data_IF_986566037983
#
_entry.id   IF_986566037983
#
_cell.length_a   1.000
_cell.length_b   1.000
_cell.length_c   1.000
_cell.angle_alpha   90.00
_cell.angle_beta   90.00
_cell.angle_gamma   90.00
#
_symmetry.space_group_name_H-M   'P 1'
#
loop_
_entity.id
_entity.type
_entity.pdbx_description
1 polymer ?
#
# COMPACT_ATOMS: atom_id res chain seq x y z
N UNK A 1 0.20 -11.49 -59.76
CA UNK A 1 1.70 -10.95 -59.04
C UNK A 1 1.65 -12.14 -57.73
N UNK A 2 1.33 -12.88 -57.64
CA UNK A 2 1.38 -13.67 -56.45
C UNK A 2 2.61 -14.76 -56.62
N UNK A 3 2.88 -15.33 -58.06
CA UNK A 3 3.88 -16.21 -58.55
C UNK A 3 5.60 -15.96 -58.04
N UNK A 4 5.40 -14.49 -57.72
CA UNK A 4 6.76 -13.88 -57.24
C UNK A 4 7.03 -14.25 -56.16
N UNK A 5 6.05 -14.02 -55.12
CA UNK A 5 6.09 -14.40 -53.97
C UNK A 5 6.57 -15.91 -53.50
N UNK A 6 5.92 -16.96 -53.91
CA UNK A 6 6.10 -18.40 -53.56
C UNK A 6 7.23 -18.42 -53.43
N UNK A 7 8.50 -18.43 -53.79
CA UNK A 7 10.09 -18.83 -54.28
C UNK A 7 10.76 -17.86 -52.69
N UNK A 8 9.79 -16.78 -52.45
CA UNK A 8 10.45 -15.79 -50.81
C UNK A 8 9.94 -16.16 -49.99
N UNK A 9 8.77 -16.77 -49.80
CA UNK A 9 7.49 -17.36 -48.46
C UNK A 9 8.29 -17.52 -47.78
N UNK A 10 9.70 -18.31 -47.16
CA UNK A 10 10.11 -18.57 -46.07
C UNK A 10 10.85 -17.18 -46.13
N UNK A 11 11.66 -16.10 -46.45
CA UNK A 11 11.93 -14.67 -46.40
C UNK A 11 10.47 -13.56 -45.32
N UNK A 12 10.00 -14.06 -46.30
CA UNK A 12 8.64 -13.24 -46.01
C UNK A 12 8.02 -13.64 -44.16
N UNK A 13 7.71 -15.22 -44.21
CA UNK A 13 7.64 -15.94 -42.87
C UNK A 13 8.88 -15.14 -41.81
N UNK A 14 10.40 -15.04 -42.27
CA UNK A 14 10.80 -14.46 -41.30
C UNK A 14 10.92 -13.04 -40.57
N UNK A 15 10.45 -12.11 -41.79
CA UNK A 15 10.11 -10.71 -41.15
C UNK A 15 9.14 -10.41 -40.82
N UNK A 16 8.08 -11.22 -41.24
CA UNK A 16 6.44 -11.09 -40.23
C UNK A 16 7.16 -11.87 -38.70
N UNK A 17 7.78 -12.92 -38.77
CA UNK A 17 8.36 -13.06 -36.80
C UNK A 17 8.90 -12.26 -36.29
N UNK A 18 9.92 -11.67 -36.83
CA UNK A 18 10.62 -10.66 -37.28
C UNK A 18 9.96 -9.43 -36.03
N UNK A 19 8.78 -9.19 -37.05
CA UNK A 19 7.97 -8.07 -36.16
C UNK A 19 6.90 -8.43 -35.43
N UNK A 20 6.56 -9.46 -35.06
CA UNK A 20 6.09 -9.74 -34.12
C UNK A 20 6.59 -9.60 -32.66
N UNK A 21 7.78 -10.58 -32.61
CA UNK A 21 8.94 -10.00 -32.02
C UNK A 21 9.19 -8.84 -31.49
N UNK A 22 9.37 -8.28 -32.23
CA UNK A 22 9.63 -6.67 -31.84
C UNK A 22 8.68 -5.78 -30.94
N UNK A 23 7.72 -6.35 -32.10
CA UNK A 23 5.82 -5.30 -31.30
C UNK A 23 5.88 -6.25 -29.97
N UNK A 24 6.27 -7.44 -29.75
CA UNK A 24 5.60 -8.34 -28.47
C UNK A 24 6.97 -7.49 -27.53
N UNK A 25 8.09 -7.45 -27.83
CA UNK A 25 9.24 -6.78 -27.22
C UNK A 25 8.56 -5.26 -26.38
N UNK A 26 8.18 -4.82 -27.70
CA UNK A 26 8.14 -3.46 -27.48
C UNK A 26 6.51 -3.36 -26.48
N UNK A 27 5.55 -3.84 -26.32
CA UNK A 27 4.33 -3.95 -25.61
C UNK A 27 4.50 -4.60 -24.02
N UNK A 28 5.83 -5.47 -24.09
CA UNK A 28 6.17 -6.08 -22.68
C UNK A 28 6.98 -4.85 -21.89
N UNK A 29 7.31 -3.93 -22.86
CA UNK A 29 7.89 -2.37 -21.97
C UNK A 29 7.57 -1.60 -21.94
N UNK A 30 6.17 -1.41 -22.31
CA UNK A 30 5.07 -0.31 -21.66
C UNK A 30 4.07 -0.90 -20.47
N UNK A 31 4.18 -2.38 -20.38
CA UNK A 31 3.25 -3.08 -19.34
C UNK A 31 4.44 -3.07 -18.36
N UNK A 32 5.27 -3.33 -18.26
CA UNK A 32 6.26 -3.20 -17.24
C UNK A 32 6.60 -1.12 -16.88
N UNK A 33 6.53 -0.38 -17.31
CA UNK A 33 6.67 0.94 -17.20
C UNK A 33 5.55 2.00 -16.29
N UNK A 34 3.94 1.01 -16.71
CA UNK A 34 2.65 1.52 -16.23
C UNK A 34 2.94 1.08 -15.07
N UNK A 35 3.24 -0.05 -13.93
CA UNK A 35 3.34 -0.24 -12.34
C UNK A 35 4.34 0.68 -11.87
N UNK A 36 5.11 0.84 -12.66
CA UNK A 36 6.81 2.47 -12.45
C UNK A 36 6.20 3.19 -11.96
N UNK A 37 5.31 4.02 -13.18
CA UNK A 37 4.37 5.41 -13.16
C UNK A 37 3.76 5.34 -12.21
N UNK A 38 2.76 4.21 -11.84
CA UNK A 38 1.69 4.47 -10.48
C UNK A 38 2.32 4.72 -9.51
N UNK A 39 3.59 4.11 -9.04
CA UNK A 39 3.99 3.66 -7.96
C UNK A 39 4.57 5.10 -7.79
N UNK A 40 5.38 6.02 -8.90
CA UNK A 40 6.15 7.17 -8.86
C UNK A 40 5.27 8.55 -9.09
N UNK A 41 4.04 8.58 -9.39
CA UNK A 41 2.99 9.16 -9.66
C UNK A 41 1.93 9.65 -8.71
N UNK A 42 1.99 8.24 -7.90
CA UNK A 42 1.08 8.53 -6.58
C UNK A 42 1.47 9.70 -5.60
N UNK A 43 0.55 9.85 -4.77
CA UNK A 43 1.01 10.82 -3.84
C UNK A 43 1.71 10.17 -2.76
N UNK A 44 1.19 9.25 -2.73
CA UNK A 44 2.48 8.35 -1.28
C UNK A 44 3.62 8.42 -2.10
N UNK A 45 3.91 8.43 -2.76
CA UNK A 45 5.38 8.13 -3.67
C UNK A 45 5.96 6.55 -3.40
N UNK A 46 7.58 7.01 -3.64
CA UNK A 46 8.21 4.98 -3.67
C UNK A 46 8.18 4.89 -1.88
N UNK A 47 8.33 6.16 -1.18
CA UNK A 47 9.21 5.97 0.47
C UNK A 47 7.34 5.56 0.75
N UNK A 48 5.92 5.69 0.56
CA UNK A 48 4.60 5.59 1.49
C UNK A 48 4.41 4.52 0.67
N UNK A 49 4.49 3.72 -0.31
CA UNK A 49 4.55 2.43 -0.78
C UNK A 49 5.34 1.73 0.06
N UNK A 50 6.83 1.66 0.06
CA UNK A 50 7.71 0.75 0.98
C UNK A 50 7.59 0.98 2.68
N UNK A 51 7.32 1.89 3.14
CA UNK A 51 6.71 1.65 4.54
C UNK A 51 5.10 1.68 4.42
N UNK A 52 4.58 1.24 4.11
CA UNK A 52 3.07 0.49 4.14
C UNK A 52 3.48 -1.40 3.83
N UNK A 53 4.63 -1.45 2.92
CA UNK A 53 4.61 -2.63 2.95
C UNK A 53 5.08 -3.26 3.91
N UNK A 54 6.55 -2.52 4.56
CA UNK A 54 7.33 -2.39 5.88
C UNK A 54 6.12 -2.81 6.93
N UNK A 55 5.02 -2.32 6.89
CA UNK A 55 4.10 -2.17 8.06
C UNK A 55 3.52 -3.16 7.76
N UNK A 56 2.71 -3.61 6.80
CA UNK A 56 2.41 -4.59 6.78
C UNK A 56 3.19 -6.18 6.71
N UNK A 57 4.32 -6.25 6.58
CA UNK A 57 5.10 -7.14 6.98
C UNK A 57 5.72 -7.46 8.58
N UNK A 58 5.68 -6.37 9.33
CA UNK A 58 6.11 -6.13 10.46
C UNK A 58 4.32 -6.49 11.73
N UNK A 59 3.45 -6.30 11.23
CA UNK A 59 2.32 -6.00 12.11
C UNK A 59 1.28 -7.11 11.31
N UNK A 60 1.29 -7.00 10.33
CA UNK A 60 0.24 -8.49 9.59
C UNK A 60 -1.16 -7.61 9.09
N UNK A 61 -0.74 -6.35 9.26
CA UNK A 61 -2.29 -5.75 8.89
C UNK A 61 -2.17 -4.57 7.42
N UNK A 62 -2.69 -4.62 6.41
CA UNK A 62 -2.81 -3.64 4.89
C UNK A 62 -3.50 -2.44 5.33
N UNK A 63 -3.37 -1.67 4.93
CA UNK A 63 -3.01 -0.13 5.05
C UNK A 63 -3.97 0.35 3.67
N UNK A 64 -5.30 1.19 4.10
CA UNK A 64 -5.11 2.31 3.21
C UNK A 64 -4.96 3.81 3.29
N UNK A 65 -3.95 4.38 2.79
CA UNK A 65 -3.56 5.72 2.98
C UNK A 65 -4.49 6.58 1.62
N UNK A 66 -5.28 7.59 2.37
CA UNK A 66 -6.18 8.31 1.29
C UNK A 66 -4.96 9.20 0.26
N UNK A 67 -5.88 9.23 -0.77
CA UNK A 67 -4.80 9.91 -2.07
C UNK A 67 -5.68 11.08 -1.66
N UNK A 68 -5.06 12.66 -2.38
CA UNK A 68 -5.61 14.17 -2.16
C UNK A 68 -6.85 13.64 -2.87
N UNK A 69 -7.17 12.62 -3.97
CA UNK A 69 -8.47 12.56 -4.81
C UNK A 69 -9.19 12.21 -4.09
N UNK A 70 -9.56 11.81 -2.82
CA UNK A 70 -10.35 11.27 -2.10
C UNK A 70 -10.77 12.31 -1.21
N UNK A 71 -9.49 13.53 -0.92
CA UNK A 71 -9.81 14.48 -0.62
C UNK A 71 -11.20 15.68 -1.32
N UNK A 72 -10.71 15.48 -2.50
CA UNK A 72 -11.67 16.84 -3.24
C UNK A 72 -12.97 15.81 -3.91
N UNK A 73 -13.28 14.95 -3.22
CA UNK A 73 -14.92 14.13 -3.23
C UNK A 73 -15.55 14.58 -2.38
N UNK A 74 -15.40 15.36 -1.49
CA UNK A 74 -15.79 15.94 -0.49
C UNK A 74 -15.76 14.81 0.93
N UNK A 75 -15.15 13.97 0.61
CA UNK A 75 -14.73 12.96 2.42
C UNK A 75 -13.86 13.35 3.16
N UNK A 76 -14.67 15.02 3.63
CA UNK A 76 -13.91 15.53 5.10
C UNK A 76 -13.34 15.13 6.29
N UNK A 77 -11.97 15.05 5.95
CA UNK A 77 -11.10 14.11 7.01
C UNK A 77 -10.44 12.83 7.02
N UNK A 78 -10.57 12.39 5.86
CA UNK A 78 -9.67 11.04 5.25
C UNK A 78 -8.06 11.11 5.66
N UNK A 79 -7.63 12.16 5.04
CA UNK A 79 -6.34 12.10 4.62
C UNK A 79 -5.53 12.47 6.32
N UNK A 80 -6.62 12.54 7.76
CA UNK A 80 -5.84 12.25 8.88
C UNK A 80 -5.71 11.22 9.79
N UNK A 81 -5.87 9.77 9.04
CA UNK A 81 -6.41 8.56 9.63
C UNK A 81 -5.74 7.71 8.72
N UNK A 82 -5.08 6.65 9.10
CA UNK A 82 -4.84 5.46 8.08
C UNK A 82 -6.08 4.39 8.47
N UNK A 83 -6.58 4.01 7.46
CA UNK A 83 -7.52 3.17 7.36
C UNK A 83 -7.47 1.46 7.70
N UNK A 84 -7.19 0.68 8.42
CA UNK A 84 -6.76 -0.72 7.86
C UNK A 84 -7.86 -1.39 7.55
N UNK A 85 -7.47 -1.75 6.31
CA UNK A 85 -8.18 -2.60 5.40
C UNK A 85 -8.47 -4.22 5.48
N UNK A 86 -7.11 -5.08 6.39
CA UNK A 86 -7.53 -5.88 6.38
C UNK A 86 -6.37 -6.49 7.28
N UNK A 87 -6.60 -7.46 8.52
CA UNK A 87 -5.43 -7.69 9.43
C UNK A 87 -5.60 -9.03 9.63
N UNK A 88 -4.42 -9.48 9.68
CA UNK A 88 -3.94 -11.28 9.53
C UNK A 88 -4.14 -12.00 10.71
N UNK A 89 -5.19 -12.96 10.90
CA UNK A 89 -5.47 -13.30 12.49
C UNK A 89 -4.19 -13.86 13.32
N UNK A 90 -3.53 -14.02 12.95
CA UNK A 90 -2.03 -14.28 13.65
C UNK A 90 -1.63 -13.44 14.10
N UNK A 91 -1.48 -12.27 13.61
CA UNK A 91 -0.46 -10.83 13.62
C UNK A 91 -0.98 -10.43 14.84
N UNK A 92 0.33 -9.82 14.73
CA UNK A 92 0.56 -8.49 16.20
C UNK A 92 -0.66 -7.60 16.17
N UNK A 93 -1.05 -7.29 14.96
CA UNK A 93 -2.41 -5.74 14.85
C UNK A 93 -3.27 -6.85 15.92
N UNK A 94 -3.26 -8.29 15.22
CA UNK A 94 -4.70 -9.10 15.71
C UNK A 94 -4.44 -9.57 17.18
N UNK A 95 -3.29 -9.53 17.89
CA UNK A 95 -3.28 -9.73 19.09
C UNK A 95 -3.50 -8.30 20.07
N UNK A 96 -3.10 -7.18 19.17
CA UNK A 96 -3.34 -5.70 20.32
C UNK A 96 -4.85 -5.65 19.98
N UNK A 97 -5.86 -5.76 19.27
CA UNK A 97 -7.25 -6.39 19.12
C UNK A 97 -7.82 -5.21 17.91
N UNK A 98 -6.72 -5.22 17.13
CA UNK A 98 -7.10 -4.46 15.80
C UNK A 98 -7.66 -4.94 14.67
N UNK A 99 -8.58 -4.39 14.00
CA UNK A 99 -9.44 -5.40 12.94
C UNK A 99 -9.83 -4.61 11.79
N UNK A 100 -10.16 -5.00 10.86
CA UNK A 100 -10.24 -4.12 9.38
C UNK A 100 -11.81 -3.68 9.63
N UNK A 101 -11.44 -1.85 8.98
CA UNK A 101 -12.19 -0.79 9.39
C UNK A 101 -12.00 0.16 10.70
N UNK A 102 -10.89 0.03 10.88
CA UNK A 102 -10.47 0.58 12.09
C UNK A 102 -9.45 1.83 11.51
N UNK A 103 -9.76 2.99 11.82
CA UNK A 103 -9.26 4.25 11.37
C UNK A 103 -7.78 4.72 12.12
N UNK A 104 -6.91 3.99 12.24
CA UNK A 104 -5.82 4.69 13.31
C UNK A 104 -5.29 6.40 13.10
N UNK A 105 -5.31 7.01 14.11
CA UNK A 105 -5.64 8.92 14.41
C UNK A 105 -4.20 9.21 14.90
N UNK A 106 -3.54 8.48 15.61
CA UNK A 106 -2.12 8.30 16.27
C UNK A 106 -1.44 7.40 16.54
N UNK A 107 -0.21 7.02 16.41
CA UNK A 107 0.71 6.60 16.41
C UNK A 107 2.03 7.17 17.38
N UNK A 108 2.68 6.21 18.21
CA UNK A 108 3.84 6.51 18.71
C UNK A 108 3.90 8.04 19.58
N UNK A 109 4.90 8.87 19.12
CA UNK A 109 4.87 10.12 19.24
C UNK A 109 3.88 11.19 19.06
N UNK A 110 2.97 10.89 17.74
CA UNK A 110 1.96 11.26 17.17
C UNK A 110 0.42 11.13 17.77
N UNK A 111 0.16 10.78 19.40
CA UNK A 111 -1.20 10.70 19.90
C UNK A 111 -2.02 12.07 19.75
N UNK A 112 -3.45 11.44 19.61
CA UNK A 112 -3.92 13.19 19.70
C UNK A 112 -4.53 13.34 21.03
N UNK A 113 -4.58 14.34 21.52
CA UNK A 113 -4.21 14.89 22.78
C UNK A 113 -5.34 16.03 21.95
N UNK A 114 -6.66 15.78 23.03
CA UNK A 114 -7.69 16.63 22.21
C UNK A 114 -7.84 17.14 21.08
N UNK A 115 -8.13 18.51 20.97
CA UNK A 115 -8.32 18.87 19.40
C UNK A 115 -7.01 19.51 18.88
N UNK A 116 -6.16 18.87 18.64
CA UNK A 116 -4.73 19.20 18.66
C UNK A 116 -4.32 18.91 16.77
N UNK A 117 -3.61 19.18 16.23
CA UNK A 117 -3.40 19.01 15.39
C UNK A 117 -3.36 17.57 14.56
N UNK A 118 -4.25 17.62 13.21
CA UNK A 118 -4.61 16.38 12.87
C UNK A 118 -3.31 16.13 11.88
N UNK A 119 -2.45 15.31 12.05
CA UNK A 119 -1.33 14.41 11.39
C UNK A 119 -1.73 14.13 10.17
N UNK A 120 -1.26 13.80 9.52
CA UNK A 120 -1.19 12.99 8.27
C UNK A 120 -1.15 11.91 8.28
N UNK A 121 -2.05 11.06 7.55
CA UNK A 121 -1.61 9.73 7.21
C UNK A 121 -0.49 9.43 7.12
N UNK A 122 -0.09 10.20 6.00
CA UNK A 122 1.63 9.52 5.77
C UNK A 122 2.32 9.14 6.63
N UNK A 123 2.45 10.33 7.68
CA UNK A 123 3.46 10.55 8.39
C UNK A 123 2.83 9.30 9.95
N UNK A 124 2.13 9.35 10.00
CA UNK A 124 1.71 8.19 11.06
C UNK A 124 1.96 6.43 10.36
N UNK A 125 2.03 6.54 9.41
CA UNK A 125 2.88 5.11 8.18
C UNK A 125 3.85 5.42 8.67
N UNK A 126 4.95 6.31 8.54
CA UNK A 126 6.51 6.34 8.34
C UNK A 126 6.36 6.30 10.15
N UNK A 127 5.97 6.13 11.04
CA UNK A 127 5.81 6.56 12.22
C UNK A 127 6.03 5.04 12.69
N UNK A 128 4.88 4.10 11.74
CA UNK A 128 4.64 2.90 12.38
C UNK A 128 5.87 2.07 11.60
N UNK A 129 6.28 2.34 10.44
CA UNK A 129 7.51 1.84 9.47
C UNK A 129 8.94 1.80 10.47
N UNK A 130 9.10 2.94 10.41
CA UNK A 130 10.55 3.08 11.06
C UNK A 130 10.72 3.29 12.98
N UNK A 131 9.53 2.70 13.47
CA UNK A 131 9.50 2.25 14.56
C UNK A 131 10.83 1.20 15.00
N UNK A 132 11.54 1.45 16.42
CA UNK A 132 12.64 0.64 16.55
C UNK A 132 12.28 -0.99 16.74
N UNK A 133 12.76 -2.14 16.61
CA UNK A 133 12.41 -3.49 16.75
C UNK A 133 12.35 -3.27 18.23
N UNK A 134 11.55 -4.73 18.87
CA UNK A 134 11.41 -4.42 20.20
C UNK A 134 10.84 -3.48 21.16
N UNK A 135 9.71 -2.41 20.20
CA UNK A 135 9.77 -1.29 21.16
C UNK A 135 8.27 -1.43 21.25
N UNK A 136 7.51 -0.96 22.56
CA UNK A 136 6.32 -0.52 22.40
C UNK A 136 5.49 0.49 21.79
N UNK A 137 5.06 0.25 20.70
CA UNK A 137 4.12 1.76 19.91
C UNK A 137 2.87 1.83 20.45
N UNK A 138 2.36 2.84 21.48
CA UNK A 138 0.93 3.21 21.32
C UNK A 138 0.31 3.76 20.15
N UNK A 139 -0.83 3.11 20.20
CA UNK A 139 -1.81 3.53 18.64
C UNK A 139 -3.05 3.94 19.29
N UNK A 140 -3.70 4.61 18.99
CA UNK A 140 -5.01 5.72 18.82
C UNK A 140 -5.85 5.38 17.96
N UNK A 141 -6.79 4.72 17.94
CA UNK A 141 -8.20 3.90 16.56
C UNK A 141 -9.24 4.22 17.15
N UNK A 142 -9.94 4.67 15.90
CA UNK A 142 -11.51 4.61 15.84
C UNK A 142 -12.00 3.75 15.49
N UNK A 143 -12.82 3.16 16.17
CA UNK A 143 -14.19 1.87 15.60
C UNK A 143 -15.51 2.41 15.68
N UNK A 144 -15.99 2.03 14.32
CA UNK A 144 -17.49 2.14 14.19
C UNK A 144 -17.98 1.12 15.11
N UNK A 145 -18.79 1.70 15.69
CA UNK A 145 -19.88 0.63 16.88
C UNK A 145 -21.03 -0.30 16.25
N UNK A 146 -21.01 0.50 14.78
CA UNK A 146 -22.16 -0.37 13.91
C UNK A 146 -23.80 0.46 14.03
N UNK A 147 -23.60 1.48 15.32
CA UNK A 147 -24.85 2.05 15.07
C UNK A 147 -24.35 3.89 14.66
N UNK A 148 -23.68 4.39 14.18
CA UNK A 148 -22.99 5.36 13.55
C UNK A 148 -22.28 5.60 14.85
N UNK A 149 -21.81 5.93 16.00
CA UNK A 149 -21.17 6.44 16.82
C UNK A 149 -19.45 5.77 16.65
N UNK A 150 -18.33 6.74 16.36
CA UNK A 150 -17.64 6.63 16.32
C UNK A 150 -16.70 6.57 17.93
N UNK A 151 -16.01 5.61 18.10
CA UNK A 151 -15.70 5.76 19.95
C UNK A 151 -13.65 5.61 19.38
N UNK A 152 -13.06 6.16 20.38
CA UNK A 152 -11.62 5.92 20.46
C UNK A 152 -11.05 5.55 20.82
N UNK A 153 -10.43 4.37 21.04
CA UNK A 153 -9.68 3.47 21.73
C UNK A 153 -8.07 3.53 21.78
N UNK A 154 -7.53 2.91 22.61
CA UNK A 154 -5.74 2.97 22.95
C UNK A 154 -5.65 1.55 22.88
N UNK A 155 -4.66 1.17 22.11
CA UNK A 155 -3.88 -0.06 22.54
C UNK A 155 -2.33 0.00 22.32
N UNK A 156 -1.70 -0.56 22.60
CA UNK A 156 -0.07 -1.18 22.32
C UNK A 156 0.22 -2.28 21.66
N UNK A 157 1.09 -1.63 20.43
CA UNK A 157 1.58 -2.40 19.09
C UNK A 157 2.57 -2.92 19.60
N UNK A 158 2.93 -4.17 20.10
CA UNK A 158 4.72 -5.06 19.85
C UNK A 158 5.34 -4.65 18.75
N UNK A 159 6.23 -3.89 18.55
CA UNK A 159 7.06 -4.19 17.36
C UNK A 159 7.92 -5.48 17.20
N UNK A 160 7.42 -6.32 16.13
CA UNK A 160 8.62 -7.76 15.68
C UNK A 160 9.29 -7.09 14.93
N UNK A 161 10.67 -7.77 14.99
CA UNK A 161 11.79 -7.84 13.70
C UNK A 161 10.38 -8.47 12.98
N UNK A 162 10.91 -7.31 11.24
CA UNK A 162 10.30 -8.08 10.55
C UNK A 162 10.69 -9.47 10.16
N UNK A 163 9.47 -10.40 10.32
CA UNK A 163 9.75 -11.29 10.03
C UNK A 163 10.18 -11.83 8.75
N UNK A 164 11.39 -12.34 8.06
CA UNK A 164 11.32 -12.67 7.04
C UNK A 164 10.53 -13.52 5.99
N UNK A 165 9.16 -12.94 5.89
CA UNK A 165 8.31 -13.64 4.86
C UNK A 165 9.31 -13.29 3.54
N UNK A 166 9.94 -12.66 3.22
CA UNK A 166 10.85 -12.46 1.99
C UNK A 166 11.60 -13.65 1.74
N UNK A 167 12.17 -14.61 2.73
CA UNK A 167 12.50 -15.39 2.47
C UNK A 167 11.79 -16.81 2.06
N UNK A 168 10.90 -16.93 2.44
CA UNK A 168 9.71 -18.40 2.35
C UNK A 168 9.30 -18.16 0.29
N UNK A 169 9.65 -17.61 -0.17
CA UNK A 169 9.33 -17.41 -1.57
C UNK A 169 10.56 -17.29 -2.70
#
# INVERSE_FOLDING_TARGET
MFVYVWPQWPRVVVVVFMSFTIAALFSLSFVTIIPLLKVMMGEEGLHGWIDRKTSDARYGMDFYVPDVTDFMQGTNGIAFYLWVTDVDSDSWAAKAGLKAGDKIIGVGKHLRTGEQEKVSAAILLEELATAPPDTDIKVQFLRDDGAGGVEPYETVLETAEPTNRLAAY
#
